data_IF_256360076964
#
_entry.id   IF_256360076964
#
_cell.length_a   1.000
_cell.length_b   1.000
_cell.length_c   1.000
_cell.angle_alpha   90.00
_cell.angle_beta   90.00
_cell.angle_gamma   90.00
#
_symmetry.space_group_name_H-M   'P 1'
#
loop_
_entity.id
_entity.type
_entity.pdbx_description
1 polymer ?
#
# COMPACT_ATOMS: atom_id res chain seq x y z
N UNK A 1 50.79 31.51 58.47
CA UNK A 1 50.35 30.90 57.24
C UNK A 1 48.97 31.10 57.20
N UNK A 2 48.46 30.78 55.59
CA UNK A 2 47.33 30.48 54.85
C UNK A 2 46.91 29.09 55.45
N UNK A 3 45.64 28.46 55.07
CA UNK A 3 44.41 29.06 54.80
C UNK A 3 43.11 28.75 54.91
N UNK A 4 42.13 29.00 54.35
CA UNK A 4 40.61 28.79 54.47
C UNK A 4 40.01 26.94 54.38
N UNK A 5 38.95 26.41 54.38
CA UNK A 5 38.19 25.15 54.11
C UNK A 5 37.36 24.49 54.86
N UNK A 6 36.09 25.51 55.42
CA UNK A 6 35.40 25.64 55.01
C UNK A 6 33.97 24.58 55.13
N UNK A 7 33.18 23.80 56.13
CA UNK A 7 32.04 23.35 56.36
C UNK A 7 31.25 22.52 55.09
N UNK A 8 31.17 21.10 54.97
CA UNK A 8 30.16 20.52 53.96
C UNK A 8 28.42 20.64 55.03
N UNK A 9 27.93 21.52 54.23
CA UNK A 9 26.40 21.67 54.55
C UNK A 9 25.52 20.18 53.66
N UNK A 10 24.64 19.36 54.42
CA UNK A 10 24.12 18.77 53.81
C UNK A 10 22.68 19.08 53.45
N UNK A 11 22.60 19.73 51.93
CA UNK A 11 21.76 20.12 51.19
C UNK A 11 21.33 19.35 50.05
N UNK A 12 19.62 18.88 50.33
CA UNK A 12 18.69 17.62 49.92
C UNK A 12 18.60 18.67 48.79
N UNK A 13 18.85 18.13 47.38
CA UNK A 13 18.17 18.18 46.03
C UNK A 13 17.49 17.44 45.54
N UNK A 14 16.11 17.51 44.96
CA UNK A 14 15.60 16.46 44.14
C UNK A 14 15.94 15.60 43.00
N UNK A 15 16.42 14.63 42.75
CA UNK A 15 16.65 14.28 41.75
C UNK A 15 15.21 13.70 41.03
N UNK A 16 15.00 15.10 40.05
CA UNK A 16 14.00 15.20 39.07
C UNK A 16 14.55 14.68 38.19
N UNK A 17 14.05 13.91 37.33
CA UNK A 17 14.54 12.78 36.59
C UNK A 17 14.65 13.32 34.84
N UNK A 18 16.09 13.53 35.04
CA UNK A 18 16.46 14.15 33.13
C UNK A 18 16.97 12.49 32.70
N UNK A 19 15.43 12.17 31.88
CA UNK A 19 15.65 11.22 31.05
C UNK A 19 16.52 12.34 29.80
N UNK A 20 17.50 11.40 29.44
CA UNK A 20 18.69 12.26 28.54
C UNK A 20 18.22 12.35 26.97
N UNK A 21 17.92 13.73 26.98
CA UNK A 21 17.27 13.79 25.49
C UNK A 21 18.42 14.10 24.29
N UNK A 22 19.01 13.05 23.91
CA UNK A 22 20.12 12.90 23.41
C UNK A 22 20.16 11.47 22.79
N UNK A 23 19.05 11.75 21.30
CA UNK A 23 18.61 11.15 19.52
C UNK A 23 18.22 12.31 19.33
N UNK A 24 19.04 13.33 19.05
CA UNK A 24 19.07 13.78 17.73
C UNK A 24 19.74 13.95 17.08
N UNK A 25 19.46 14.25 15.46
CA UNK A 25 19.87 13.90 14.12
C UNK A 25 20.33 12.58 13.78
N UNK A 26 20.63 11.38 14.23
CA UNK A 26 21.16 10.41 13.68
C UNK A 26 19.16 10.17 13.35
N UNK A 27 18.63 9.88 11.97
CA UNK A 27 17.50 9.80 11.45
C UNK A 27 18.04 7.83 10.81
N UNK A 28 17.59 7.02 11.70
CA UNK A 28 18.31 5.44 11.35
C UNK A 28 16.93 5.61 9.79
N UNK A 29 17.67 6.05 8.54
CA UNK A 29 16.75 5.58 7.21
C UNK A 29 17.21 4.48 6.95
N UNK A 30 16.59 2.95 7.63
CA UNK A 30 16.44 2.20 7.65
C UNK A 30 15.83 1.88 5.78
N UNK A 31 16.41 1.37 5.04
CA UNK A 31 16.10 1.41 3.85
C UNK A 31 15.19 0.57 3.10
N UNK A 32 14.49 0.70 3.85
CA UNK A 32 13.06 -0.32 3.83
C UNK A 32 11.62 0.49 2.60
N UNK A 33 12.34 0.72 1.30
CA UNK A 33 11.57 1.05 0.90
C UNK A 33 10.10 0.61 0.11
N UNK A 34 8.57 1.14 0.71
CA UNK A 34 7.25 0.27 0.07
C UNK A 34 7.68 1.39 -1.29
N UNK A 35 7.14 0.21 -2.67
CA UNK A 35 7.16 0.44 -4.02
C UNK A 35 6.42 2.05 -3.52
N UNK A 36 5.99 3.23 -4.23
CA UNK A 36 5.40 3.70 -4.15
C UNK A 36 4.05 4.00 -4.72
N UNK A 37 2.68 4.25 -4.57
CA UNK A 37 1.39 3.98 -5.82
C UNK A 37 0.77 5.55 -5.06
N UNK A 38 0.67 6.27 -6.47
CA UNK A 38 0.63 7.76 -5.80
C UNK A 38 -0.89 7.79 -5.54
N UNK A 39 -1.16 8.74 -5.12
CA UNK A 39 -2.61 9.38 -5.27
C UNK A 39 -2.89 10.87 -4.95
N UNK A 40 -4.18 11.86 -5.43
CA UNK A 40 -4.56 12.86 -5.28
C UNK A 40 -5.90 12.84 -5.24
N UNK A 41 -6.77 13.44 -4.61
CA UNK A 41 -8.47 13.53 -3.75
C UNK A 41 -9.15 13.55 -4.64
N UNK A 42 -10.51 13.26 -4.41
CA UNK A 42 -11.75 14.24 -4.27
C UNK A 42 -13.14 13.54 -3.63
N UNK A 43 -13.87 14.08 -3.18
CA UNK A 43 -14.83 13.53 -2.04
C UNK A 43 -16.20 12.75 -2.25
N UNK A 44 -16.65 12.23 -1.52
CA UNK A 44 -18.49 11.83 -1.00
C UNK A 44 -19.00 10.64 -1.29
N UNK A 45 -19.65 9.91 -0.52
CA UNK A 45 -20.22 8.38 -0.55
C UNK A 45 -19.71 7.35 -1.21
N UNK A 46 -19.04 6.63 -0.92
CA UNK A 46 -18.68 5.10 -0.39
C UNK A 46 -20.25 4.19 -0.18
N UNK A 47 -20.61 3.42 -1.33
CA UNK A 47 -21.72 2.83 -0.50
C UNK A 47 -21.34 1.67 0.02
N UNK A 48 -21.56 0.77 1.31
CA UNK A 48 -21.46 0.17 2.31
C UNK A 48 -20.92 -1.31 1.57
N UNK A 49 -19.78 -1.61 1.11
CA UNK A 49 -19.63 -2.84 0.69
C UNK A 49 -18.58 -3.96 1.97
N UNK A 50 -19.65 -4.37 2.56
CA UNK A 50 -19.40 -5.45 3.57
C UNK A 50 -17.82 -6.51 3.49
N UNK A 51 -16.75 -6.22 3.68
CA UNK A 51 -15.77 -7.38 3.62
C UNK A 51 -15.14 -7.39 5.52
N UNK A 52 -14.33 -8.44 5.59
CA UNK A 52 -13.49 -9.38 6.10
C UNK A 52 -12.75 -7.72 7.03
N UNK A 53 -13.47 -7.89 8.32
CA UNK A 53 -13.19 -6.90 9.67
C UNK A 53 -12.13 -7.66 10.15
N UNK A 54 -11.43 -6.33 10.46
CA UNK A 54 -10.58 -6.55 12.41
C UNK A 54 -10.93 -6.04 13.30
N UNK A 55 -11.65 -6.79 14.21
CA UNK A 55 -11.81 -6.75 15.28
C UNK A 55 -10.87 -7.25 16.39
N UNK A 56 -10.33 -6.15 17.19
CA UNK A 56 -8.84 -6.22 17.46
C UNK A 56 -7.65 -5.38 17.17
N UNK A 57 -7.12 -5.41 17.72
CA UNK A 57 -6.04 -4.09 17.44
C UNK A 57 -5.99 -2.50 17.85
N UNK A 58 -6.44 -2.46 18.57
CA UNK A 58 -6.89 -0.90 18.91
C UNK A 58 -6.37 -0.29 20.19
N UNK A 59 -6.11 1.04 19.60
CA UNK A 59 -5.08 1.74 20.33
C UNK A 59 -5.68 2.62 20.70
N UNK A 60 -5.72 2.57 22.79
CA UNK A 60 -6.79 3.73 23.42
C UNK A 60 -6.08 5.09 22.88
N UNK A 61 -6.75 6.02 22.88
CA UNK A 61 -7.33 7.27 22.48
C UNK A 61 -5.83 7.77 24.00
N UNK A 62 -5.78 7.40 24.93
CA UNK A 62 -4.71 7.59 26.13
C UNK A 62 -3.45 7.10 24.99
N UNK A 63 -3.13 6.15 24.60
CA UNK A 63 -1.88 5.81 24.12
C UNK A 63 -1.68 6.30 22.76
N UNK A 64 -2.45 6.97 22.16
CA UNK A 64 -2.05 7.51 20.62
C UNK A 64 -1.60 8.83 21.35
N UNK A 65 -2.40 9.65 22.27
CA UNK A 65 -1.79 10.84 22.93
C UNK A 65 -0.52 10.84 23.55
N UNK A 66 -0.26 9.80 24.57
CA UNK A 66 0.89 9.09 25.14
C UNK A 66 2.16 8.94 24.32
N UNK A 67 2.04 7.98 23.29
CA UNK A 67 3.03 7.57 22.70
C UNK A 67 3.29 8.10 21.37
N UNK A 68 2.10 8.68 20.74
CA UNK A 68 2.58 9.04 19.29
C UNK A 68 2.59 10.34 19.38
N UNK A 69 1.34 11.30 20.20
CA UNK A 69 1.16 12.66 19.96
C UNK A 69 1.99 13.93 20.60
N UNK A 70 2.86 12.79 21.74
CA UNK A 70 3.61 13.72 22.65
C UNK A 70 5.23 13.62 21.57
N UNK A 71 5.36 12.38 20.60
CA UNK A 71 6.66 12.84 20.33
C UNK A 71 6.33 13.00 18.79
N UNK A 72 5.38 13.84 18.25
CA UNK A 72 4.77 14.06 16.74
C UNK A 72 5.06 15.20 16.49
N UNK A 73 5.44 16.08 17.41
CA UNK A 73 5.37 17.50 18.04
C UNK A 73 6.20 18.01 16.40
N UNK A 74 5.76 19.37 16.08
CA UNK A 74 6.79 19.66 14.58
C UNK A 74 6.86 19.47 13.69
N UNK A 75 6.15 17.37 13.78
CA UNK A 75 6.71 16.73 12.55
C UNK A 75 5.19 17.07 11.91
N UNK A 76 5.60 16.00 10.47
CA UNK A 76 4.60 16.18 9.33
C UNK A 76 3.18 15.57 10.02
N UNK A 77 3.63 14.88 11.26
CA UNK A 77 2.18 13.59 11.54
C UNK A 77 1.53 14.02 12.82
N UNK A 78 1.78 15.32 13.37
CA UNK A 78 1.28 16.26 14.85
C UNK A 78 -0.49 16.24 14.38
N UNK A 79 -1.27 15.66 14.93
CA UNK A 79 -2.79 15.51 15.18
C UNK A 79 -3.56 14.30 14.66
N UNK A 80 -2.13 13.78 13.53
CA UNK A 80 -2.96 12.68 12.55
C UNK A 80 -2.82 11.17 13.65
N UNK A 81 -2.69 10.95 14.84
CA UNK A 81 -2.82 9.73 15.15
C UNK A 81 -4.10 9.12 15.35
N UNK A 82 -5.17 9.83 15.82
CA UNK A 82 -6.51 9.53 14.99
C UNK A 82 -6.96 8.92 13.90
N UNK A 83 -5.96 9.48 13.01
CA UNK A 83 -6.27 9.38 11.34
C UNK A 83 -5.19 7.89 11.12
N UNK A 84 -4.62 7.85 11.42
CA UNK A 84 -3.80 6.60 11.64
C UNK A 84 -4.31 5.70 11.66
N UNK A 85 -5.23 5.35 12.92
CA UNK A 85 -5.94 4.27 13.51
C UNK A 85 -7.15 4.68 12.75
N UNK A 86 -7.81 5.17 12.11
CA UNK A 86 -8.78 5.30 11.04
C UNK A 86 -8.84 4.54 9.79
N UNK A 87 -7.80 4.95 9.67
CA UNK A 87 -7.14 4.43 7.86
C UNK A 87 -6.72 3.58 8.02
N UNK A 88 -5.80 2.60 8.89
CA UNK A 88 -5.88 1.26 9.50
C UNK A 88 -7.35 0.29 9.58
N UNK A 89 -8.12 1.18 10.27
CA UNK A 89 -9.49 0.43 10.49
C UNK A 89 -10.43 0.34 9.12
N UNK A 90 -10.27 1.18 8.18
CA UNK A 90 -10.38 1.44 6.48
C UNK A 90 -9.98 0.04 5.67
N UNK A 91 -8.78 0.46 5.64
CA UNK A 91 -7.78 -0.65 4.88
C UNK A 91 -7.65 -2.07 5.42
N UNK A 92 -8.38 -2.38 6.76
CA UNK A 92 -8.65 -3.63 7.27
C UNK A 92 -7.05 -4.15 7.78
N UNK A 93 -6.29 -3.50 7.88
CA UNK A 93 -5.09 -4.09 8.40
C UNK A 93 -5.01 -3.34 10.32
N UNK A 94 -4.08 -4.40 10.57
CA UNK A 94 -4.29 -3.91 12.44
C UNK A 94 -3.66 -2.66 12.72
N UNK A 95 -4.36 -1.48 13.57
CA UNK A 95 -4.00 -0.21 13.81
C UNK A 95 -2.61 -0.43 14.85
N UNK A 96 -1.94 -1.41 15.54
CA UNK A 96 -1.71 -1.38 16.47
C UNK A 96 -0.27 -1.70 15.55
N UNK A 97 0.15 -2.44 15.12
CA UNK A 97 1.33 -2.78 13.30
C UNK A 97 1.63 -1.60 12.49
N UNK A 98 0.03 -0.55 12.41
CA UNK A 98 0.14 0.32 11.23
C UNK A 98 0.92 1.31 11.87
N UNK A 99 0.41 1.97 12.80
CA UNK A 99 0.83 3.07 13.51
C UNK A 99 2.77 2.71 14.49
N UNK A 100 2.60 1.42 14.71
CA UNK A 100 4.32 0.98 15.10
C UNK A 100 5.14 1.17 13.61
N UNK A 101 4.78 0.76 12.76
CA UNK A 101 5.30 1.08 11.44
C UNK A 101 5.74 2.42 11.11
N UNK A 102 4.78 3.38 11.04
CA UNK A 102 4.96 4.53 10.93
C UNK A 102 5.49 5.14 11.68
N UNK A 103 5.65 5.10 12.86
CA UNK A 103 6.40 5.82 14.11
C UNK A 103 7.88 5.44 14.06
N UNK A 104 8.32 3.61 13.12
CA UNK A 104 9.35 3.24 12.90
C UNK A 104 10.37 3.91 11.42
N UNK A 105 9.19 3.84 10.54
CA UNK A 105 9.78 4.69 9.29
C UNK A 105 10.31 6.29 9.52
N UNK A 106 9.28 6.93 10.01
CA UNK A 106 9.01 8.29 9.95
C UNK A 106 9.74 8.91 11.55
N UNK A 107 10.05 8.51 12.57
CA UNK A 107 10.71 8.63 13.51
C UNK A 107 9.68 10.04 14.10
N UNK A 108 8.06 9.23 14.47
CA UNK A 108 6.73 10.26 14.47
C UNK A 108 6.65 11.33 13.74
N UNK A 109 7.17 11.38 12.22
CA UNK A 109 6.67 12.20 11.55
C UNK A 109 7.84 13.30 11.26
N UNK A 110 8.93 13.33 12.01
CA UNK A 110 10.11 13.66 12.04
C UNK A 110 10.67 13.55 10.58
N UNK A 111 10.26 12.87 9.69
CA UNK A 111 11.74 12.43 8.53
C UNK A 111 11.43 13.72 7.40
N UNK A 112 12.12 13.65 6.93
CA UNK A 112 11.79 15.02 5.99
C UNK A 112 10.97 14.40 4.71
N UNK A 113 11.30 12.83 4.38
CA UNK A 113 10.07 12.73 3.74
C UNK A 113 8.80 12.82 3.98
N UNK A 114 8.17 12.89 5.19
CA UNK A 114 6.91 13.41 5.52
C UNK A 114 6.86 15.04 5.76
N UNK A 115 7.41 15.57 5.28
CA UNK A 115 7.79 16.97 5.74
C UNK A 115 7.55 17.80 4.61
N UNK A 116 8.14 16.90 3.04
CA UNK A 116 8.48 17.74 1.95
C UNK A 116 7.73 16.88 1.34
N UNK A 117 7.61 15.59 1.06
CA UNK A 117 6.13 14.66 0.10
C UNK A 117 4.91 14.35 0.98
N UNK A 118 4.96 14.39 1.62
CA UNK A 118 3.72 13.33 2.41
C UNK A 118 3.75 12.18 2.61
N UNK A 119 4.78 11.50 2.51
CA UNK A 119 5.43 10.29 2.54
C UNK A 119 5.63 9.76 3.75
N UNK A 120 4.67 8.42 4.74
CA UNK A 120 4.89 8.06 5.75
C UNK A 120 5.35 6.76 5.83
N UNK A 121 5.75 5.92 4.29
CA UNK A 121 6.21 4.44 4.33
C UNK A 121 7.87 4.91 3.41
N UNK A 122 8.25 5.73 3.36
CA UNK A 122 9.22 5.68 2.29
C UNK A 122 9.14 5.14 0.67
N UNK A 123 8.02 5.40 0.71
CA UNK A 123 7.33 4.52 -0.73
C UNK A 123 7.92 5.32 -2.01
N UNK A 124 8.40 4.99 -2.84
CA UNK A 124 9.03 5.44 -3.95
C UNK A 124 8.14 5.21 -5.57
N UNK A 125 8.23 6.69 -6.21
CA UNK A 125 7.90 5.96 -7.49
C UNK A 125 8.48 5.87 -8.69
N UNK A 126 8.12 6.74 -10.21
CA UNK A 126 9.22 6.60 -10.93
C UNK A 126 11.17 7.09 -11.01
N UNK A 127 11.19 6.19 -9.65
CA UNK A 127 12.64 6.47 -9.40
C UNK A 127 13.15 7.78 -8.05
N UNK A 128 12.36 8.95 -8.29
CA UNK A 128 12.01 9.40 -6.74
C UNK A 128 11.34 8.93 -5.15
N UNK A 129 10.90 9.04 -4.51
CA UNK A 129 10.50 9.21 -3.47
C UNK A 129 8.81 9.99 -4.13
N UNK A 130 7.61 9.34 -3.69
CA UNK A 130 6.60 9.69 -4.44
C UNK A 130 6.02 10.68 -3.10
N UNK A 131 5.49 11.79 -4.00
CA UNK A 131 4.51 12.91 -2.89
C UNK A 131 3.19 13.44 -3.09
N UNK A 132 2.54 12.78 -2.30
CA UNK A 132 1.28 12.75 -2.02
C UNK A 132 0.59 14.20 -2.11
N UNK A 133 -0.31 14.62 -2.28
CA UNK A 133 -1.17 16.00 -2.32
C UNK A 133 -1.76 15.97 -1.20
N UNK A 134 -1.86 15.50 -0.30
CA UNK A 134 -2.07 15.63 1.21
C UNK A 134 -1.56 14.44 2.27
N UNK A 135 -1.14 14.89 3.70
CA UNK A 135 -0.13 13.36 4.48
C UNK A 135 -1.16 12.86 4.56
N UNK A 136 -2.92 13.12 5.07
CA UNK A 136 -3.96 11.95 5.20
C UNK A 136 -3.98 11.02 3.87
N UNK A 137 -3.80 11.21 2.96
CA UNK A 137 -3.21 10.44 1.55
C UNK A 137 -2.48 9.68 1.89
N UNK A 138 -0.82 10.43 2.14
CA UNK A 138 0.01 9.61 2.18
C UNK A 138 -0.29 8.60 3.17
N UNK A 139 -0.67 8.73 3.97
CA UNK A 139 -1.04 7.28 5.16
C UNK A 139 -2.11 6.39 4.60
N UNK A 140 -3.17 7.39 3.75
CA UNK A 140 -4.25 5.99 3.50
C UNK A 140 -3.56 5.08 1.92
N UNK A 141 -2.53 5.57 1.43
CA UNK A 141 -1.81 4.89 0.56
C UNK A 141 -0.55 4.00 1.02
N UNK A 142 -0.07 3.92 2.12
CA UNK A 142 0.77 3.54 3.31
C UNK A 142 -0.28 1.98 3.72
N UNK A 143 -1.12 2.59 4.52
CA UNK A 143 -2.39 1.65 4.74
C UNK A 143 -2.91 0.56 3.84
N UNK A 144 -3.43 0.83 2.32
CA UNK A 144 -3.69 0.14 0.82
C UNK A 144 -2.59 -0.39 0.84
N UNK A 145 -1.11 -0.43 0.79
CA UNK A 145 -0.30 -1.00 0.53
C UNK A 145 0.16 -2.27 1.54
N UNK A 146 -0.05 -1.98 2.92
CA UNK A 146 -0.15 -2.79 4.00
C UNK A 146 -0.98 -4.09 3.73
N UNK A 147 -2.15 -3.30 2.88
CA UNK A 147 -3.05 -4.43 2.99
C UNK A 147 -2.92 -5.17 1.68
N UNK A 148 -2.68 -4.85 0.62
CA UNK A 148 -2.02 -5.47 -0.69
C UNK A 148 -1.19 -6.13 -0.50
N UNK A 149 0.08 -6.07 -0.62
CA UNK A 149 1.32 -6.35 -0.34
C UNK A 149 1.79 -7.43 1.03
N UNK A 150 0.57 -7.58 2.15
CA UNK A 150 1.38 -8.16 3.37
C UNK A 150 0.11 -8.49 3.75
N UNK A 151 -0.82 -8.24 4.49
CA UNK A 151 -1.88 -9.01 5.14
C UNK A 151 -2.92 -9.73 4.20
N UNK A 152 -3.13 -9.50 2.98
CA UNK A 152 -3.79 -9.73 2.10
C UNK A 152 -3.05 -11.87 1.59
N UNK A 153 -1.60 -11.63 2.00
CA UNK A 153 -1.29 -12.44 2.07
C UNK A 153 -1.08 -13.32 3.06
N UNK A 154 -1.85 -13.09 4.16
CA UNK A 154 -1.43 -13.40 5.97
C UNK A 154 -0.07 -13.37 6.45
N UNK A 155 0.68 -12.24 5.77
CA UNK A 155 2.00 -11.47 6.54
C UNK A 155 1.47 -10.64 7.44
N UNK A 156 0.78 -11.03 8.46
CA UNK A 156 0.10 -10.24 9.23
C UNK A 156 0.71 -10.01 10.63
N UNK A 157 1.73 -10.21 10.72
CA UNK A 157 2.90 -10.30 11.93
C UNK A 157 3.44 -9.30 11.93
N UNK A 158 4.87 -8.58 12.99
CA UNK A 158 5.91 -7.96 12.29
C UNK A 158 6.59 -8.74 11.58
N UNK A 159 6.90 -9.69 12.37
CA UNK A 159 8.25 -11.57 12.09
C UNK A 159 7.95 -11.71 10.55
N UNK A 160 6.47 -11.63 10.17
CA UNK A 160 6.26 -11.90 8.78
C UNK A 160 6.39 -10.96 7.47
N UNK A 161 6.25 -9.25 8.22
CA UNK A 161 5.77 -8.69 7.23
C UNK A 161 7.68 -8.06 7.21
N UNK A 162 8.41 -7.68 9.09
CA UNK A 162 9.81 -7.77 8.57
C UNK A 162 10.91 -7.80 7.27
N UNK A 163 10.34 -9.85 7.20
CA UNK A 163 11.07 -10.55 6.13
C UNK A 163 10.99 -10.15 4.68
N UNK A 164 10.02 -9.96 4.18
CA UNK A 164 9.63 -9.14 3.17
C UNK A 164 9.72 -7.39 3.15
N UNK A 165 9.93 -7.02 3.95
CA UNK A 165 9.44 -5.18 4.19
C UNK A 165 11.17 -4.93 4.15
N UNK A 166 11.93 -5.47 5.19
CA UNK A 166 12.87 -4.92 5.40
C UNK A 166 14.22 -6.48 6.31
N UNK A 167 14.36 -7.00 4.33
CA UNK A 167 15.35 -7.47 4.87
C UNK A 167 16.60 -7.88 5.30
N UNK A 168 17.14 -8.83 6.62
CA UNK A 168 18.24 -8.18 6.88
C UNK A 168 19.83 -9.43 5.65
N UNK A 169 20.59 -8.48 5.36
CA UNK A 169 21.44 -8.60 4.58
C UNK A 169 21.01 -8.69 2.87
N UNK A 170 20.13 -7.57 2.99
CA UNK A 170 20.04 -6.92 1.60
C UNK A 170 21.11 -6.22 1.03
N UNK A 171 21.64 -6.64 -0.37
CA UNK A 171 22.35 -5.43 -0.97
C UNK A 171 22.40 -4.37 -0.69
N UNK A 172 21.18 -3.50 -0.49
CA UNK A 172 21.32 -2.11 -0.13
C UNK A 172 21.30 -1.45 0.80
N UNK A 173 21.61 -2.31 1.75
CA UNK A 173 21.58 -2.31 3.46
C UNK A 173 23.05 -2.63 3.88
N UNK A 174 24.09 -2.15 3.72
CA UNK A 174 25.53 -2.20 4.05
C UNK A 174 25.61 -2.10 5.63
N UNK A 175 24.98 -1.07 5.95
CA UNK A 175 25.15 -1.47 7.70
C UNK A 175 23.84 -1.95 8.34
N UNK A 176 23.49 -3.27 7.91
CA UNK A 176 22.51 -4.18 8.71
C UNK A 176 21.39 -3.40 9.63
N UNK A 177 20.70 -2.08 9.40
CA UNK A 177 19.73 -1.41 9.86
C UNK A 177 18.24 -2.35 9.58
N UNK A 178 17.99 -3.49 8.89
CA UNK A 178 17.29 -4.13 8.58
C UNK A 178 16.89 -5.13 9.82
N UNK A 179 18.11 -5.57 10.49
CA UNK A 179 18.16 -5.77 11.80
C UNK A 179 17.22 -5.51 12.80
N UNK A 180 17.35 -4.40 12.81
CA UNK A 180 16.60 -3.67 14.32
C UNK A 180 14.98 -3.63 13.80
N UNK A 181 14.39 -3.39 12.50
CA UNK A 181 13.14 -3.02 12.02
C UNK A 181 12.40 -4.16 12.66
N UNK A 182 12.19 -5.40 13.02
CA UNK A 182 11.10 -6.32 13.62
C UNK A 182 11.53 -5.63 15.27
N UNK A 183 12.54 -5.56 15.41
CA UNK A 183 13.07 -5.30 17.50
C UNK A 183 11.89 -3.69 17.62
N UNK A 184 12.28 -2.66 16.57
CA UNK A 184 11.65 -1.65 16.70
C UNK A 184 10.61 -1.42 16.63
N UNK A 185 10.00 -2.00 15.74
CA UNK A 185 8.23 -2.00 14.97
C UNK A 185 7.47 -3.07 16.74
N UNK A 186 7.84 -4.09 16.84
CA UNK A 186 7.55 -5.02 18.66
C UNK A 186 7.69 -4.14 19.22
N UNK A 187 8.61 -2.99 19.56
CA UNK A 187 8.81 -1.95 21.21
C UNK A 187 7.75 -1.35 20.99
N UNK A 188 7.99 -0.77 19.79
CA UNK A 188 6.32 0.34 19.93
C UNK A 188 4.90 -0.44 19.76
N UNK A 189 4.59 -1.76 19.62
CA UNK A 189 3.43 -2.28 19.75
C UNK A 189 3.28 -2.44 21.19
N UNK A 190 4.61 -2.36 22.03
CA UNK A 190 4.29 -2.92 23.39
C UNK A 190 4.19 -1.41 24.18
N UNK A 191 4.66 -0.20 23.72
CA UNK A 191 4.23 1.28 24.13
C UNK A 191 2.74 1.61 23.63
N UNK A 192 1.85 0.82 22.48
CA UNK A 192 0.69 1.23 22.43
C UNK A 192 -0.19 -0.28 22.87
N UNK A 193 0.43 -0.84 23.43
CA UNK A 193 -0.82 -2.00 24.29
C UNK A 193 -0.89 -1.37 25.53
N UNK A 194 -2.03 -1.39 26.12
CA UNK A 194 -2.18 -0.80 27.29
C UNK A 194 -3.01 -2.03 27.97
N UNK A 195 -2.98 -3.23 27.25
CA UNK A 195 -3.45 -4.37 28.31
C UNK A 195 -4.48 -4.85 28.11
N UNK A 196 -5.42 -3.64 27.43
CA UNK A 196 -7.05 -3.94 27.35
C UNK A 196 -7.20 -4.44 26.10
N UNK A 197 -6.18 -4.31 25.09
CA UNK A 197 -6.64 -4.50 23.54
C UNK A 197 -6.55 -6.39 23.11
N UNK A 198 -7.88 -6.84 22.98
CA UNK A 198 -8.36 -8.23 22.50
C UNK A 198 -7.08 -8.61 21.66
N UNK A 199 -6.92 -9.87 21.79
CA UNK A 199 -6.00 -10.48 20.69
C UNK A 199 -6.46 -10.24 19.07
N UNK A 200 -6.31 -9.85 18.43
CA UNK A 200 -6.63 -9.47 17.03
C UNK A 200 -6.94 -10.87 16.33
N UNK A 201 -8.64 -11.00 16.28
CA UNK A 201 -9.27 -12.41 15.25
C UNK A 201 -9.34 -11.90 14.16
N UNK A 202 -8.22 -12.33 13.62
CA UNK A 202 -8.57 -11.93 12.04
C UNK A 202 -9.03 -13.26 11.16
N UNK A 203 -10.30 -13.23 11.33
CA UNK A 203 -10.82 -14.57 10.58
C UNK A 203 -10.92 -14.16 8.79
N UNK A 204 -9.60 -14.73 8.16
CA UNK A 204 -9.60 -14.69 6.71
C UNK A 204 -11.05 -15.28 6.10
N UNK A 205 -12.27 -14.03 5.53
CA UNK A 205 -12.77 -14.18 5.03
C UNK A 205 -13.14 -14.07 3.11
N UNK A 206 -13.30 -14.40 2.61
CA UNK A 206 -13.71 -14.42 1.42
C UNK A 206 -14.55 -13.95 0.84
N UNK A 207 -14.26 -12.49 1.20
CA UNK A 207 -15.58 -11.35 0.68
C UNK A 207 -15.57 -10.98 -1.17
N UNK A 208 -16.15 -11.78 -1.45
CA UNK A 208 -16.22 -11.81 -2.85
C UNK A 208 -16.67 -10.62 -3.77
N UNK A 209 -16.00 -9.95 -4.27
CA UNK A 209 -15.83 -8.97 -5.54
C UNK A 209 -17.06 -9.19 -6.25
N UNK A 210 -18.17 -8.48 -6.53
CA UNK A 210 -19.29 -9.06 -7.13
C UNK A 210 -19.13 -9.21 -8.66
N UNK A 211 -17.98 -9.35 -9.11
CA UNK A 211 -18.15 -9.74 -10.47
C UNK A 211 -18.59 -11.18 -10.37
N UNK A 212 -19.62 -11.24 -10.80
CA UNK A 212 -20.36 -12.89 -10.88
C UNK A 212 -20.07 -14.02 -12.40
N UNK A 213 -19.25 -13.53 -12.31
CA UNK A 213 -18.52 -14.18 -13.61
C UNK A 213 -19.07 -14.37 -14.93
N UNK A 214 -20.01 -13.46 -15.65
CA UNK A 214 -20.67 -12.92 -16.46
C UNK A 214 -20.47 -11.82 -17.27
N UNK A 215 -20.89 -12.25 -18.39
CA UNK A 215 -20.40 -11.29 -19.30
C UNK A 215 -21.33 -9.80 -19.50
N UNK A 216 -20.70 -8.71 -19.17
CA UNK A 216 -20.39 -7.43 -19.10
C UNK A 216 -21.59 -7.47 -20.62
N UNK A 217 -23.12 -6.96 -19.85
CA UNK A 217 -24.10 -6.20 -20.48
C UNK A 217 -24.04 -4.74 -21.31
N UNK A 218 -23.06 -4.04 -20.68
CA UNK A 218 -23.01 -2.79 -21.45
C UNK A 218 -22.38 -2.69 -22.90
N UNK A 219 -22.50 -1.25 -23.61
CA UNK A 219 -21.59 -1.22 -24.03
C UNK A 219 -20.35 -0.81 -23.64
N UNK A 220 -19.52 -1.50 -23.91
CA UNK A 220 -17.28 -0.76 -23.58
C UNK A 220 -17.45 1.08 -23.49
N UNK A 221 -17.17 1.28 -22.58
CA UNK A 221 -16.83 3.19 -22.20
C UNK A 221 -15.99 3.93 -23.23
N UNK A 222 -16.03 5.07 -23.83
CA UNK A 222 -15.07 5.56 -24.22
C UNK A 222 -14.13 5.58 -23.51
N UNK A 223 -12.72 6.00 -24.21
CA UNK A 223 -11.74 6.62 -23.66
C UNK A 223 -10.93 7.78 -23.98
N UNK A 224 -10.77 8.93 -22.75
CA UNK A 224 -9.45 9.59 -23.07
C UNK A 224 -8.72 10.02 -22.31
N UNK A 225 -7.24 10.41 -23.04
CA UNK A 225 -6.13 10.31 -22.36
C UNK A 225 -5.91 11.48 -21.14
N UNK A 226 -7.16 12.00 -20.78
CA UNK A 226 -7.18 13.61 -20.07
C UNK A 226 -8.61 12.94 -18.98
N UNK A 227 -9.07 11.32 -19.30
CA UNK A 227 -9.85 10.97 -17.96
C UNK A 227 -9.53 9.52 -17.99
N UNK A 228 -8.52 9.11 -17.31
CA UNK A 228 -7.92 7.93 -17.53
C UNK A 228 -8.78 6.89 -16.30
N UNK A 229 -9.63 7.71 -15.44
CA UNK A 229 -10.39 6.75 -14.09
C UNK A 229 -9.72 7.15 -13.00
N UNK A 230 -10.66 7.84 -12.20
CA UNK A 230 -9.85 8.20 -10.64
C UNK A 230 -8.90 7.26 -10.01
N UNK A 231 -7.86 8.02 -9.47
CA UNK A 231 -6.73 6.93 -9.14
C UNK A 231 -6.31 5.89 -9.55
N UNK A 232 -5.92 5.71 -11.15
CA UNK A 232 -5.63 4.82 -12.28
C UNK A 232 -3.84 5.47 -11.63
N UNK A 233 -2.87 4.83 -11.24
CA UNK A 233 -1.47 4.79 -10.99
C UNK A 233 -0.48 4.21 -11.93
N UNK A 234 -1.53 3.28 -12.62
CA UNK A 234 -0.43 2.34 -13.72
C UNK A 234 0.33 3.63 -14.45
N UNK A 235 1.32 3.50 -15.20
CA UNK A 235 2.32 4.48 -16.42
C UNK A 235 1.38 5.09 -17.21
N UNK A 236 1.21 6.25 -17.48
CA UNK A 236 0.52 7.06 -18.38
C UNK A 236 0.76 6.20 -19.87
N UNK A 237 -0.25 6.33 -20.32
CA UNK A 237 0.33 6.21 -22.19
C UNK A 237 0.08 3.94 -22.27
N UNK A 238 0.40 3.44 -20.79
CA UNK A 238 0.29 1.94 -21.50
C UNK A 238 -1.11 1.34 -21.27
N UNK A 239 -0.73 -0.20 -21.92
CA UNK A 239 -2.04 -1.38 -21.56
C UNK A 239 -2.47 -1.29 -20.24
N UNK A 240 -2.05 -1.06 -18.76
CA UNK A 240 -2.31 -1.76 -17.73
C UNK A 240 -3.20 0.02 -17.52
N UNK A 241 -2.95 1.04 -17.34
CA UNK A 241 -3.41 2.20 -17.20
C UNK A 241 -5.02 2.37 -18.49
N UNK A 242 -4.67 2.02 -19.05
CA UNK A 242 -5.68 2.05 -20.29
C UNK A 242 -6.54 0.88 -19.55
N UNK A 243 -6.44 -0.48 -19.52
CA UNK A 243 -7.40 -1.43 -19.02
C UNK A 243 -7.74 -1.33 -17.44
N UNK A 244 -7.05 -0.31 -16.62
CA UNK A 244 -7.91 0.10 -15.28
C UNK A 244 -8.70 1.12 -15.60
N UNK A 245 -8.69 2.05 -16.34
CA UNK A 245 -9.77 3.36 -16.19
C UNK A 245 -10.96 2.56 -17.28
N UNK A 246 -10.95 1.82 -18.02
CA UNK A 246 -11.86 1.32 -18.90
C UNK A 246 -12.89 0.10 -17.84
N UNK A 247 -12.16 -0.71 -16.95
CA UNK A 247 -12.85 -1.96 -16.02
C UNK A 247 -13.15 -1.07 -14.77
N UNK A 248 -13.06 0.38 -14.28
CA UNK A 248 -13.56 1.56 -13.61
C UNK A 248 -15.20 1.63 -13.98
N UNK A 249 -14.48 2.35 -15.77
CA UNK A 249 -15.66 2.62 -16.31
C UNK A 249 -16.79 1.89 -16.13
N UNK A 250 -16.57 0.57 -16.16
CA UNK A 250 -17.42 -0.58 -16.76
C UNK A 250 -18.18 -0.75 -15.07
N UNK A 251 -18.01 -0.02 -14.31
CA UNK A 251 -18.57 -0.72 -12.71
C UNK A 251 -17.91 -1.88 -12.27
N UNK A 252 -16.61 -2.35 -13.00
CA UNK A 252 -15.79 -3.34 -12.74
C UNK A 252 -14.63 -2.97 -12.27
N UNK A 253 -14.20 -2.21 -11.08
CA UNK A 253 -13.20 -1.53 -10.76
C UNK A 253 -12.42 -2.76 -10.23
N UNK A 254 -10.92 -2.81 -10.96
CA UNK A 254 -9.46 -3.05 -10.46
C UNK A 254 -8.82 -2.93 -9.02
N UNK A 255 -7.69 -3.39 -9.05
CA UNK A 255 -6.50 -2.64 -7.85
C UNK A 255 -5.73 -2.13 -8.86
N UNK A 256 -5.14 -0.63 -8.57
CA UNK A 256 -4.15 -0.09 -9.61
C UNK A 256 -2.90 -0.46 -8.76
N UNK A 257 -2.89 -1.54 -7.95
CA UNK A 257 -1.88 -2.13 -7.04
C UNK A 257 -1.19 -3.46 -7.77
N UNK A 258 -1.73 -3.61 -8.89
CA UNK A 258 -1.16 -4.95 -9.68
C UNK A 258 -0.17 -4.43 -10.99
N UNK A 259 0.84 -3.81 -10.56
CA UNK A 259 1.91 -3.61 -11.13
C UNK A 259 1.92 -4.18 -12.61
N UNK A 260 2.45 -4.52 -12.94
CA UNK A 260 2.64 -5.21 -14.61
C UNK A 260 1.78 -5.95 -15.01
N UNK A 261 1.72 -6.17 -16.25
CA UNK A 261 0.26 -7.19 -16.61
C UNK A 261 0.14 -8.42 -16.34
N UNK A 262 1.04 -8.49 -16.32
CA UNK A 262 1.38 -10.85 -16.18
C UNK A 262 1.19 -10.87 -14.50
N UNK A 263 1.60 -10.06 -13.72
CA UNK A 263 1.33 -9.74 -12.31
C UNK A 263 -0.19 -9.88 -11.66
N UNK A 264 -1.34 -9.62 -12.85
CA UNK A 264 -2.77 -9.13 -12.30
C UNK A 264 -3.46 -10.30 -12.11
N UNK A 265 -3.23 -11.40 -12.84
CA UNK A 265 -4.01 -12.73 -12.72
C UNK A 265 -4.03 -13.11 -11.52
N UNK A 266 -2.63 -13.47 -10.89
CA UNK A 266 -2.33 -13.85 -9.38
C UNK A 266 -2.57 -12.84 -8.59
N UNK A 267 -3.06 -11.47 -8.68
CA UNK A 267 -2.72 -10.67 -7.65
C UNK A 267 -4.77 -10.68 -7.28
N UNK A 268 -5.26 -10.59 -8.44
CA UNK A 268 -6.56 -10.54 -8.78
C UNK A 268 -7.38 -11.90 -8.13
N UNK A 269 -6.67 -12.68 -8.25
CA UNK A 269 -7.07 -14.22 -7.74
C UNK A 269 -6.77 -14.12 -5.75
N UNK A 270 -5.53 -13.24 -6.02
CA UNK A 270 -5.12 -13.61 -4.09
C UNK A 270 -6.11 -11.98 -3.43
N UNK A 271 -6.66 -11.16 -4.17
CA UNK A 271 -7.89 -10.23 -3.63
C UNK A 271 -9.20 -11.08 -4.15
N UNK A 272 -9.44 -11.64 -4.65
CA UNK A 272 -10.53 -12.84 -4.56
C UNK A 272 -11.54 -12.72 -5.67
N UNK A 273 -10.82 -11.54 -6.61
CA UNK A 273 -11.43 -11.81 -8.53
C UNK A 273 -11.46 -13.06 -8.89
N UNK A 274 -12.88 -12.95 -9.35
CA UNK A 274 -12.65 -14.88 -10.17
C UNK A 274 -11.91 -14.53 -11.32
N UNK A 275 -10.83 -15.68 -11.77
CA UNK A 275 -9.81 -15.83 -13.07
C UNK A 275 -10.07 -17.27 -13.11
N UNK A 276 -10.12 -16.86 -14.69
CA UNK A 276 -10.32 -18.43 -15.45
C UNK A 276 -9.59 -18.16 -16.81
N UNK A 277 -9.97 -19.03 -17.60
CA UNK A 277 -9.22 -19.24 -19.30
C UNK A 277 -10.25 -19.32 -20.38
N UNK A 278 -11.24 -18.79 -19.93
CA UNK A 278 -12.25 -18.69 -20.79
C UNK A 278 -12.59 -17.20 -21.55
N UNK A 279 -12.74 -16.54 -22.71
CA UNK A 279 -12.91 -15.35 -22.93
C UNK A 279 -14.00 -14.69 -22.36
N UNK A 280 -14.49 -13.79 -22.02
CA UNK A 280 -16.16 -12.96 -21.81
C UNK A 280 -16.01 -11.54 -21.96
N UNK A 281 -17.11 -11.03 -22.19
CA UNK A 281 -17.21 -9.43 -22.51
C UNK A 281 -17.23 -8.72 -21.41
N UNK A 282 -16.15 -8.09 -21.44
CA UNK A 282 -15.41 -6.93 -20.66
C UNK A 282 -14.62 -7.69 -19.16
N UNK A 283 -14.15 -8.59 -19.51
CA UNK A 283 -13.18 -9.59 -18.74
C UNK A 283 -11.56 -8.67 -19.12
N UNK A 284 -10.96 -8.23 -18.51
CA UNK A 284 -9.61 -8.14 -18.56
C UNK A 284 -8.60 -9.57 -19.17
N UNK A 285 -8.38 -9.71 -19.85
CA UNK A 285 -7.67 -10.68 -20.81
C UNK A 285 -6.34 -10.33 -20.48
N UNK A 286 -5.35 -11.04 -19.68
CA UNK A 286 -4.05 -10.96 -19.83
C UNK A 286 -3.14 -12.04 -20.58
N UNK A 287 -2.21 -11.32 -21.20
CA UNK A 287 -1.33 -12.69 -21.64
C UNK A 287 0.27 -12.27 -20.60
N UNK A 288 1.02 -14.14 -20.21
CA UNK A 288 2.00 -13.79 -19.64
C UNK A 288 3.18 -13.14 -20.22
N UNK A 289 4.52 -13.36 -19.66
CA UNK A 289 5.44 -13.15 -19.94
C UNK A 289 5.73 -13.81 -21.62
N UNK A 290 6.25 -13.40 -22.58
CA UNK A 290 6.32 -14.54 -24.07
C UNK A 290 5.10 -14.98 -24.75
N UNK A 291 3.93 -15.09 -24.02
CA UNK A 291 2.79 -15.50 -24.50
C UNK A 291 2.30 -15.02 -25.65
N UNK A 292 1.98 -15.53 -26.74
CA UNK A 292 1.35 -15.11 -28.06
C UNK A 292 2.15 -13.89 -28.36
N UNK A 293 4.01 -14.30 -28.02
CA UNK A 293 4.65 -13.27 -28.39
C UNK A 293 4.81 -11.85 -28.14
N UNK A 294 3.87 -11.45 -26.85
CA UNK A 294 3.72 -10.50 -26.14
C UNK A 294 5.38 -10.06 -24.93
N UNK A 295 5.39 -9.01 -24.59
CA UNK A 295 6.13 -8.53 -23.39
C UNK A 295 7.16 -9.59 -22.56
N UNK A 296 8.43 -10.11 -23.18
CA UNK A 296 8.91 -11.16 -22.14
C UNK A 296 9.13 -10.50 -20.79
N UNK A 297 9.15 -9.53 -20.24
CA UNK A 297 9.05 -8.52 -19.01
C UNK A 297 8.13 -8.69 -18.56
N UNK A 298 6.62 -7.69 -19.24
CA UNK A 298 6.08 -7.19 -18.61
C UNK A 298 4.34 -7.96 -18.63
N UNK A 299 4.53 -8.97 -19.36
CA UNK A 299 3.00 -9.31 -20.32
C UNK A 299 2.31 -8.85 -21.03
N UNK A 300 1.33 -8.24 -21.82
CA UNK A 300 0.30 -7.39 -21.99
C UNK A 300 -1.03 -7.87 -21.28
N UNK A 301 -1.75 -6.80 -21.28
CA UNK A 301 -3.23 -6.74 -20.87
C UNK A 301 -4.10 -5.96 -21.68
N UNK A 302 -5.68 -6.35 -22.50
CA UNK A 302 -6.51 -5.99 -23.17
C UNK A 302 -8.21 -5.82 -22.89
N UNK A 303 -8.93 -5.05 -22.57
CA UNK A 303 -10.26 -5.70 -22.42
C UNK A 303 -11.00 -6.65 -23.84
N UNK A 304 -11.48 -7.09 -23.22
CA UNK A 304 -12.38 -8.46 -24.01
C UNK A 304 -13.47 -7.47 -24.62
N UNK A 305 -14.13 -6.90 -25.82
CA UNK A 305 -14.95 -6.41 -25.94
C UNK A 305 -16.02 -6.91 -26.75
N UNK A 306 -15.95 -8.24 -27.70
CA UNK A 306 -16.27 -9.35 -28.04
C UNK A 306 -16.02 -10.60 -27.90
N UNK A 307 -16.59 -11.47 -28.16
CA UNK A 307 -16.30 -12.89 -28.26
C UNK A 307 -16.84 -14.08 -29.14
N UNK A 308 -16.11 -14.32 -30.31
CA UNK A 308 -16.45 -15.16 -31.45
C UNK A 308 -16.63 -16.48 -30.96
N UNK A 309 -15.67 -17.11 -30.03
CA UNK A 309 -15.40 -18.28 -29.61
C UNK A 309 -15.28 -18.32 -28.70
N UNK A 310 -15.26 -19.58 -27.94
CA UNK A 310 -13.31 -19.70 -27.10
C UNK A 310 -12.17 -19.61 -27.51
N UNK A 311 -11.86 -19.93 -28.46
CA UNK A 311 -10.72 -19.86 -29.08
C UNK A 311 -10.46 -18.30 -29.64
N UNK A 312 -11.63 -17.22 -29.70
CA UNK A 312 -11.61 -16.47 -30.69
C UNK A 312 -11.92 -15.12 -29.92
N UNK A 313 -11.59 -14.32 -29.84
CA UNK A 313 -12.49 -13.18 -28.94
C UNK A 313 -11.54 -11.58 -29.49
N UNK A 314 -12.14 -11.04 -29.36
CA UNK A 314 -12.11 -9.35 -30.09
C UNK A 314 -11.21 -8.28 -28.22
N UNK A 315 -10.41 -7.77 -28.60
CA UNK A 315 -9.71 -7.01 -27.46
C UNK A 315 -9.84 -5.60 -27.53
N UNK A 316 -9.68 -4.70 -27.13
CA UNK A 316 -9.09 -3.00 -26.90
C UNK A 316 -8.65 -2.93 -25.61
N UNK A 317 -7.18 -2.29 -26.49
CA UNK A 317 -5.82 -2.35 -25.58
C UNK A 317 -5.13 -1.13 -25.87
N UNK A 318 -3.98 -1.19 -25.13
CA UNK A 318 -3.15 0.22 -25.60
C UNK A 318 -1.94 -0.02 -25.32
N UNK A 319 -1.06 0.51 -25.98
CA UNK A 319 0.80 0.36 -26.14
C UNK A 319 0.56 -1.27 -27.03
N UNK A 320 -0.17 -1.75 -27.71
CA UNK A 320 -0.22 -3.17 -28.48
C UNK A 320 0.73 -1.87 -29.76
N UNK A 321 0.02 -2.45 -31.07
CA UNK A 321 -0.07 -2.22 -32.14
C UNK A 321 -0.12 -0.64 -32.33
N UNK A 322 -0.65 0.13 -31.83
CA UNK A 322 -0.95 1.54 -32.14
C UNK A 322 0.05 2.23 -30.94
N UNK A 323 1.22 1.61 -30.01
CA UNK A 323 2.06 2.25 -29.43
C UNK A 323 1.75 2.62 -28.22
N UNK A 324 2.14 3.73 -27.72
CA UNK A 324 1.96 4.78 -26.34
C UNK A 324 0.75 5.69 -26.68
N UNK A 325 -0.16 5.83 -25.47
CA UNK A 325 -1.21 6.67 -25.64
C UNK A 325 -2.03 6.63 -26.92
N UNK A 326 -2.64 5.65 -27.57
CA UNK A 326 -3.11 4.98 -28.50
C UNK A 326 -3.76 3.74 -28.34
N UNK A 327 -5.16 4.21 -28.87
CA UNK A 327 -6.36 2.77 -28.32
C UNK A 327 -6.28 1.96 -29.76
N UNK A 328 -6.32 0.88 -29.20
CA UNK A 328 -6.18 -0.37 -30.86
C UNK A 328 -6.93 -1.42 -30.61
N UNK A 329 -7.78 -1.73 -31.49
CA UNK A 329 -8.24 -3.09 -31.41
C UNK A 329 -8.28 -4.24 -32.25
N UNK A 330 -7.96 -5.73 -31.71
CA UNK A 330 -7.67 -6.50 -32.59
C UNK A 330 -8.57 -7.70 -32.27
N UNK A 331 -8.87 -8.85 -33.26
CA UNK A 331 -8.84 -10.16 -32.80
C UNK A 331 -7.54 -10.96 -32.31
N UNK A 332 -7.94 -11.39 -31.38
CA UNK A 332 -6.80 -12.17 -30.49
C UNK A 332 -7.41 -13.59 -30.65
N UNK A 333 -6.57 -14.48 -30.61
CA UNK A 333 -6.82 -15.92 -30.68
C UNK A 333 -6.13 -16.23 -29.20
N UNK A 334 -6.53 -17.60 -28.54
CA UNK A 334 -6.26 -18.16 -28.13
C UNK A 334 -4.98 -18.62 -27.72
N UNK A 335 -4.27 -18.71 -26.94
CA UNK A 335 -2.50 -19.06 -26.54
C UNK A 335 -2.40 -19.51 -25.10
N UNK A 336 -1.45 -20.57 -24.67
CA UNK A 336 -1.41 -20.64 -23.77
C UNK A 336 -0.40 -20.04 -22.91
N UNK A 337 -0.72 -19.21 -22.04
CA UNK A 337 -0.05 -17.98 -20.90
C UNK A 337 -1.11 -17.23 -21.39
N UNK A 338 -2.35 -17.30 -21.85
CA UNK A 338 -3.75 -16.82 -21.51
C UNK A 338 -4.26 -16.50 -20.27
N UNK A 339 -5.30 -15.57 -19.82
CA UNK A 339 -6.03 -15.64 -18.38
C UNK A 339 -6.95 -14.40 -18.27
N UNK A 340 -7.79 -14.02 -17.60
CA UNK A 340 -9.44 -13.81 -18.08
C UNK A 340 -9.63 -13.74 -16.47
N UNK A 341 -9.52 -12.37 -16.13
CA UNK A 341 -10.00 -11.64 -14.98
C UNK A 341 -11.63 -10.91 -14.89
N UNK A 342 -12.65 -11.95 -14.63
CA UNK A 342 -13.68 -11.26 -14.91
C UNK A 342 -14.70 -10.04 -14.64
#
# INVERSE_FOLDING_TARGET
MASKGSKLTIGGLLFLGVISLFVVGSVIMIISMMMGVGVFETTEEEPETGGAYCEGGEVSKSKIDEVFESNAKGGGLEGKGDYIIKSAKKHKIDPQIFMAIIINETGYGQAEAVKTHNNVAGMMGSGDLFKFDSIEEGIDAAAKNLYDLYFSEGLNTPEKIGKKYAPVGAANDPDDLNSNWIPGVKKTIKQLNDGKASKAKCKASGGKFNDSGKDYKGKIPGWSNSDPGKGNLYTAGQCTWYAYGIRQKMGKPISTFWHDAHKWNERAKAEGYKVGSKPKKGAAWIAEQGAGGHSTVTGHVGIVIDVKSDNEFVVTEMNAAGGPYNVSQRTVKMEDGYSFIY
#
